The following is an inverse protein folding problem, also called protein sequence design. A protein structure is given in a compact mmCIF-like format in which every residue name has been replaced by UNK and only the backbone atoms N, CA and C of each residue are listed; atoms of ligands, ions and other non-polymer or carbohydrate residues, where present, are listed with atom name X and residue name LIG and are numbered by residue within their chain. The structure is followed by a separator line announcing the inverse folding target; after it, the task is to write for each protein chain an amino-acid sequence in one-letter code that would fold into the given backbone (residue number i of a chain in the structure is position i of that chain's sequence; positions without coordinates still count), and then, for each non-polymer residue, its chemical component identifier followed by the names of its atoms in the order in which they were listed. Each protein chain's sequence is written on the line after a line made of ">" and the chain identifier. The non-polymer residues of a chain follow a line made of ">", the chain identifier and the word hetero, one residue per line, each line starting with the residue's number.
data_IF_129930630273
#
_entry.id   IF_129930630273
#
_cell.length_a   1.000
_cell.length_b   1.000
_cell.length_c   1.000
_cell.angle_alpha   90.00
_cell.angle_beta   90.00
_cell.angle_gamma   90.00
#
_symmetry.space_group_name_H-M   'P 1'
#
loop_
_entity.id
_entity.type
_entity.pdbx_description
1 polymer ?
#
# COMPACT_ATOMS: atom_id res chain seq x y z
N UNK A 1 15.09 1.54 -0.63
CA UNK A 1 14.67 0.33 -1.13
C UNK A 1 16.14 0.13 -1.84
N UNK A 2 16.05 -1.31 -2.23
CA UNK A 2 17.23 -1.81 -2.59
C UNK A 2 16.98 -1.55 -4.89
N UNK A 3 17.91 -1.54 -5.29
CA UNK A 3 17.52 -1.06 -6.74
C UNK A 3 17.28 -2.80 -7.49
N UNK A 4 17.49 -3.94 -7.17
CA UNK A 4 17.05 -5.25 -7.01
C UNK A 4 15.54 -5.80 -6.82
N UNK A 5 15.01 -4.62 -6.03
CA UNK A 5 13.36 -4.89 -5.67
C UNK A 5 12.85 -4.22 -6.28
N UNK A 6 13.44 -2.72 -7.06
CA UNK A 6 12.03 -2.34 -7.98
C UNK A 6 11.78 -3.44 -9.41
N UNK A 7 13.11 -4.00 -9.48
CA UNK A 7 13.24 -4.56 -11.01
C UNK A 7 12.03 -6.11 -10.77
N UNK A 8 12.36 -6.57 -9.66
CA UNK A 8 11.62 -7.59 -9.19
C UNK A 8 10.27 -6.96 -9.12
N UNK A 9 9.75 -5.96 -8.47
CA UNK A 9 8.26 -5.34 -8.53
C UNK A 9 7.98 -5.14 -10.02
N UNK A 10 8.35 -4.98 -11.22
CA UNK A 10 8.17 -4.63 -12.78
C UNK A 10 8.11 -5.97 -13.15
N UNK A 11 9.13 -7.07 -12.65
CA UNK A 11 8.67 -8.47 -13.24
C UNK A 11 7.25 -9.20 -12.20
N UNK A 12 6.93 -8.48 -11.32
CA UNK A 12 5.60 -9.54 -11.10
C UNK A 12 4.32 -9.08 -10.95
N UNK A 13 4.41 -7.32 -11.27
CA UNK A 13 3.37 -6.07 -10.96
C UNK A 13 2.08 -6.92 -11.72
N UNK A 14 2.45 -7.24 -13.00
CA UNK A 14 1.33 -7.56 -14.16
C UNK A 14 0.55 -8.92 -14.00
N UNK A 15 1.59 -9.88 -13.54
CA UNK A 15 1.01 -11.35 -12.97
C UNK A 15 0.75 -11.52 -11.79
N UNK A 16 2.05 -11.57 -11.10
CA UNK A 16 1.85 -12.05 -9.40
C UNK A 16 0.28 -11.86 -8.71
N UNK A 17 -0.42 -12.66 -8.30
CA UNK A 17 -1.51 -12.63 -7.23
C UNK A 17 -1.57 -11.38 -6.51
N UNK A 18 -0.76 -11.28 -5.46
CA UNK A 18 -0.72 -10.00 -4.69
C UNK A 18 -0.63 -8.47 -4.84
N UNK A 19 0.12 -8.32 -5.84
CA UNK A 19 0.09 -6.84 -6.38
C UNK A 19 -1.12 -7.20 -7.39
N UNK A 20 -1.57 -7.76 -8.34
CA UNK A 20 -2.91 -7.53 -9.27
C UNK A 20 -3.93 -7.29 -7.86
N UNK A 21 -4.32 -8.32 -6.69
CA UNK A 21 -5.35 -7.97 -5.82
C UNK A 21 -5.40 -6.48 -5.73
N UNK A 22 -3.99 -6.63 -4.67
CA UNK A 22 -3.94 -4.83 -4.11
C UNK A 22 -4.62 -3.83 -4.92
N UNK A 23 -3.54 -3.90 -6.41
CA UNK A 23 -4.36 -2.71 -7.19
C UNK A 23 -5.65 -3.05 -7.92
N UNK A 24 -6.16 -3.96 -8.13
CA UNK A 24 -8.02 -4.29 -7.85
C UNK A 24 -8.85 -3.63 -6.93
N UNK A 25 -8.36 -3.96 -5.68
CA UNK A 25 -8.59 -3.78 -4.45
C UNK A 25 -8.63 -2.27 -4.00
N UNK A 26 -7.63 -1.59 -4.30
CA UNK A 26 -7.29 -0.04 -4.38
C UNK A 26 -7.80 0.99 -5.43
N UNK A 27 -8.13 0.22 -6.69
CA UNK A 27 -8.79 0.54 -8.16
C UNK A 27 -9.88 1.02 -7.22
N UNK A 28 -10.81 -0.11 -6.94
CA UNK A 28 -12.23 -0.35 -6.67
C UNK A 28 -12.74 0.82 -5.05
N UNK A 29 -11.25 0.56 -4.53
CA UNK A 29 -11.91 1.86 -3.42
C UNK A 29 -11.84 3.20 -4.02
N UNK A 30 -10.92 3.17 -4.60
CA UNK A 30 -10.61 4.96 -4.87
C UNK A 30 -12.16 5.43 -5.98
N UNK A 31 -12.42 4.28 -7.06
CA UNK A 31 -13.80 4.58 -7.56
C UNK A 31 -14.91 4.77 -7.26
N UNK A 32 -15.47 3.95 -5.74
CA UNK A 32 -16.40 4.24 -4.62
C UNK A 32 -16.43 5.47 -4.16
N UNK A 33 -14.97 5.85 -3.46
CA UNK A 33 -14.91 6.61 -2.62
C UNK A 33 -14.62 7.91 -2.74
N UNK A 34 -14.17 8.22 -4.23
CA UNK A 34 -13.21 9.39 -5.20
C UNK A 34 -13.29 9.13 -6.27
N UNK A 35 -14.46 8.80 -6.79
CA UNK A 35 -14.38 8.99 -8.32
C UNK A 35 -14.26 9.73 -9.04
N UNK A 36 -13.82 9.64 -10.47
CA UNK A 36 -13.53 10.21 -11.59
C UNK A 36 -14.13 11.80 -11.84
N UNK A 37 -13.86 12.63 -12.73
CA UNK A 37 -12.54 13.03 -12.40
C UNK A 37 -12.15 13.93 -10.95
N UNK A 38 -10.81 14.24 -11.12
CA UNK A 38 -9.91 14.11 -9.67
C UNK A 38 -8.67 14.34 -10.09
N UNK A 39 -7.96 14.89 -8.98
CA UNK A 39 -6.45 14.54 -8.83
C UNK A 39 -6.26 13.41 -7.96
N UNK A 40 -5.29 12.61 -8.17
CA UNK A 40 -4.71 11.81 -6.95
C UNK A 40 -2.70 11.42 -6.96
N UNK A 41 -2.83 11.74 -5.62
CA UNK A 41 -1.64 11.62 -5.57
C UNK A 41 -1.22 10.29 -4.64
N UNK A 42 -0.20 9.38 -5.02
CA UNK A 42 0.21 8.26 -4.92
C UNK A 42 1.91 8.77 -3.69
N UNK A 43 2.03 8.16 -2.86
CA UNK A 43 3.33 8.18 -2.23
C UNK A 43 3.95 6.86 -2.11
N UNK A 44 5.31 6.85 -2.60
CA UNK A 44 5.97 5.27 -2.43
C UNK A 44 5.21 4.41 -3.58
N UNK A 45 5.57 5.16 -5.16
CA UNK A 45 4.62 4.30 -6.08
C UNK A 45 5.81 3.32 -6.61
N UNK A 46 6.74 2.70 -6.28
CA UNK A 46 7.51 2.15 -6.87
C UNK A 46 7.67 1.62 -8.43
N UNK A 47 6.99 1.42 -8.89
CA UNK A 47 6.80 0.84 -10.16
C UNK A 47 6.08 1.91 -11.03
N UNK A 48 4.97 2.63 -10.27
CA UNK A 48 4.70 3.72 -11.17
C UNK A 48 2.76 3.09 -11.58
N UNK A 49 2.47 1.42 -11.69
CA UNK A 49 1.51 0.84 -11.94
C UNK A 49 0.31 1.28 -11.70
N UNK A 50 -0.06 1.47 -10.14
CA UNK A 50 -1.29 1.93 -9.87
C UNK A 50 -1.00 3.41 -11.01
N UNK A 51 -0.60 4.29 -10.38
CA UNK A 51 -0.38 5.67 -11.45
C UNK A 51 -0.90 5.07 -12.52
N UNK A 52 -0.77 5.04 -13.71
CA UNK A 52 -0.66 4.13 -14.65
C UNK A 52 -2.11 3.93 -15.01
N UNK A 53 -2.91 3.36 -14.10
CA UNK A 53 -4.08 2.52 -14.26
C UNK A 53 -5.10 3.71 -13.79
N UNK A 54 -4.55 4.54 -12.77
CA UNK A 54 -6.21 5.68 -12.29
C UNK A 54 -5.35 6.68 -13.51
N UNK A 55 -4.83 7.07 -14.16
CA UNK A 55 -4.44 7.71 -15.38
C UNK A 55 -5.18 7.56 -16.42
N UNK A 56 -5.40 6.05 -16.53
CA UNK A 56 -6.75 5.47 -17.50
C UNK A 56 -7.98 5.52 -17.29
N UNK A 57 -8.25 5.77 -15.59
CA UNK A 57 -9.58 5.78 -15.50
C UNK A 57 -9.93 7.45 -15.43
N UNK A 58 -9.33 8.62 -16.18
CA UNK A 58 -9.65 9.66 -16.15
C UNK A 58 -8.85 10.88 -14.67
N UNK A 59 -8.18 10.16 -14.05
CA UNK A 59 -7.42 10.68 -12.77
C UNK A 59 -6.21 11.26 -13.52
N UNK A 60 -6.08 12.72 -12.91
CA UNK A 60 -4.64 13.54 -12.99
C UNK A 60 -3.64 13.05 -12.19
N UNK A 61 -2.88 12.69 -12.44
CA UNK A 61 -1.99 11.36 -11.19
C UNK A 61 -1.25 12.31 -10.57
N UNK A 62 -0.03 12.46 -10.03
CA UNK A 62 1.08 13.23 -9.34
C UNK A 62 1.60 11.88 -8.40
N UNK A 63 2.89 11.56 -8.95
CA UNK A 63 3.36 10.62 -7.81
C UNK A 63 5.09 11.03 -7.21
N UNK A 64 5.12 10.51 -5.99
CA UNK A 64 6.46 10.68 -5.17
C UNK A 64 7.00 9.47 -4.36
N UNK A 65 8.39 9.35 -4.47
CA UNK A 65 9.19 8.03 -4.38
C UNK A 65 10.45 8.77 -4.11
N UNK A 66 11.35 8.03 -3.15
CA UNK A 66 12.90 8.70 -2.90
C UNK A 66 13.38 8.19 -3.83
N UNK A 67 13.59 7.35 -4.50
CA UNK A 67 14.27 6.50 -5.83
C UNK A 67 14.48 6.96 -6.73
N UNK A 68 15.47 7.49 -7.36
CA UNK A 68 15.02 8.18 -8.93
C UNK A 68 14.35 7.19 -9.65
N UNK A 69 15.39 5.97 -9.93
CA UNK A 69 15.07 4.99 -11.07
C UNK A 69 13.18 4.69 -10.97
N UNK A 70 12.63 4.70 -9.47
CA UNK A 70 11.02 4.50 -10.23
C UNK A 70 10.84 5.86 -10.38
N UNK A 71 10.94 7.08 -10.42
CA UNK A 71 10.55 8.28 -10.59
C UNK A 71 11.29 8.20 -12.55
N UNK A 72 11.92 7.79 -13.01
CA UNK A 72 12.20 7.42 -14.22
C UNK A 72 11.60 6.67 -15.21
N UNK A 73 11.34 5.40 -14.22
CA UNK A 73 10.85 4.12 -14.93
C UNK A 73 9.24 4.87 -14.96
N UNK A 74 8.58 5.09 -14.01
CA UNK A 74 7.61 6.22 -14.44
C UNK A 74 7.18 6.89 -15.39
N UNK A 75 8.43 7.67 -15.91
CA UNK A 75 7.88 9.08 -16.63
C UNK A 75 8.36 8.14 -17.89
N UNK A 76 9.01 7.13 -18.02
CA UNK A 76 9.44 5.91 -19.53
C UNK A 76 7.85 5.85 -19.80
N UNK A 77 6.93 5.48 -19.11
CA UNK A 77 5.58 4.98 -18.77
C UNK A 77 4.60 5.88 -19.58
N UNK A 78 5.60 7.23 -20.00
CA UNK A 78 4.24 8.45 -20.08
C UNK A 78 3.91 9.40 -18.85
N UNK A 79 3.93 8.72 -17.30
CA UNK A 79 3.94 10.05 -16.63
C UNK A 79 4.77 11.17 -16.01
N UNK A 80 4.19 12.16 -16.55
CA UNK A 80 4.42 13.48 -16.02
C UNK A 80 5.18 14.08 -14.75
N UNK A 81 3.81 13.66 -14.02
CA UNK A 81 4.18 14.90 -12.67
C UNK A 81 4.25 13.82 -11.76
N UNK A 82 6.15 13.52 -11.95
CA UNK A 82 6.18 12.20 -10.80
C UNK A 82 7.58 13.06 -10.34
N UNK A 83 8.11 13.18 -9.00
CA UNK A 83 8.98 13.77 -8.10
C UNK A 83 10.05 12.54 -7.18
N UNK A 84 11.00 12.79 -7.45
CA UNK A 84 11.81 12.24 -6.46
C UNK A 84 11.52 13.22 -4.68
N UNK A 85 11.24 12.23 -3.66
CA UNK A 85 10.65 13.16 -2.94
C UNK A 85 10.19 12.18 -1.76
N UNK A 86 10.95 13.23 0.15
CA UNK A 86 11.18 12.05 0.81
C UNK A 86 9.53 12.56 1.67
N UNK A 87 8.71 11.77 1.64
CA UNK A 87 7.38 11.65 2.05
C UNK A 87 7.00 12.35 3.52
N UNK A 88 8.45 12.83 4.77
CA UNK A 88 8.13 12.81 5.50
C UNK A 88 8.12 14.60 5.83
N UNK A 89 8.77 14.82 4.39
CA UNK A 89 8.93 16.20 4.27
C UNK A 89 7.45 17.23 3.37
N UNK A 90 7.28 18.55 3.73
CA UNK A 90 6.54 19.36 3.41
C UNK A 90 6.15 18.58 1.51
N UNK A 91 4.86 18.39 1.22
CA UNK A 91 5.04 17.70 -0.49
C UNK A 91 4.99 18.42 -0.97
N UNK A 92 5.63 19.05 -2.09
CA UNK A 92 5.45 20.19 -3.46
C UNK A 92 4.35 20.41 -4.39
N UNK A 93 3.26 20.18 -3.64
CA UNK A 93 2.14 20.15 -4.35
C UNK A 93 1.13 21.48 -3.65
N UNK A 94 0.14 22.08 -4.46
CA UNK A 94 -0.64 22.71 -3.84
C UNK A 94 -1.47 22.24 -2.40
N UNK A 95 -1.91 23.30 -1.25
CA UNK A 95 -2.57 22.55 -0.53
C UNK A 95 -4.55 22.71 -0.48
N UNK A 96 -5.14 21.74 -0.49
CA UNK A 96 -6.24 21.32 -0.87
C UNK A 96 -6.81 21.24 -1.92
N UNK A 97 -5.50 20.37 -2.91
CA UNK A 97 -5.17 20.37 -4.58
C UNK A 97 -5.98 18.52 -4.85
N UNK A 98 -5.96 17.62 -4.23
CA UNK A 98 -6.14 16.02 -4.04
C UNK A 98 -7.09 15.94 -3.56
N UNK A 99 -8.25 14.82 -4.59
CA UNK A 99 -9.03 14.11 -4.09
C UNK A 99 -9.08 12.85 -3.74
N UNK A 100 -7.61 12.33 -3.70
CA UNK A 100 -7.18 11.25 -2.86
C UNK A 100 -5.73 11.13 -2.82
N UNK A 101 -5.39 10.57 -1.44
CA UNK A 101 -3.60 10.30 -1.96
C UNK A 101 -3.69 8.96 -1.38
N UNK A 102 -3.00 8.38 -2.27
CA UNK A 102 -2.99 6.58 -1.67
C UNK A 102 -1.60 6.50 -1.01
N UNK A 103 -1.06 5.57 -0.02
CA UNK A 103 -0.24 5.28 0.75
C UNK A 103 -0.30 3.58 0.65
N UNK A 104 0.17 2.77 -0.27
CA UNK A 104 0.61 1.44 -0.23
C UNK A 104 1.53 0.69 0.34
N UNK A 105 1.35 0.33 1.61
CA UNK A 105 2.75 -0.49 2.52
C UNK A 105 3.69 0.72 2.41
N UNK A 106 3.42 2.14 3.40
CA UNK A 106 4.48 3.00 3.10
C UNK A 106 4.73 3.55 4.28
N UNK A 107 3.57 3.55 5.44
CA UNK A 107 3.51 3.73 6.77
C UNK A 107 4.04 3.18 7.65
N UNK A 108 4.59 1.53 7.45
CA UNK A 108 5.59 0.80 7.86
C UNK A 108 7.06 1.57 7.99
N UNK A 109 7.09 2.29 7.14
CA UNK A 109 8.63 2.53 6.36
C UNK A 109 9.14 3.72 7.10
N UNK A 110 7.76 4.17 7.89
CA UNK A 110 8.20 5.74 8.33
C UNK A 110 8.25 5.78 9.74
N UNK A 111 9.67 6.69 10.17
CA UNK A 111 9.73 6.63 11.77
C UNK A 111 8.88 7.06 12.26
N UNK A 112 8.25 8.16 11.80
CA UNK A 112 7.24 9.01 11.99
C UNK A 112 5.81 9.32 10.91
N UNK A 113 5.17 8.15 11.58
CA UNK A 113 3.88 8.01 10.35
C UNK A 113 2.62 9.10 10.46
N UNK A 114 2.77 9.71 11.55
CA UNK A 114 1.89 10.46 12.13
C UNK A 114 2.24 12.41 11.03
N UNK A 115 3.62 12.34 10.94
CA UNK A 115 3.96 13.28 9.96
C UNK A 115 3.63 13.05 8.57
N UNK A 116 4.13 11.98 8.07
CA UNK A 116 3.19 11.45 7.22
C UNK A 116 1.81 11.86 6.54
N UNK A 117 0.97 11.29 7.87
CA UNK A 117 -0.41 11.53 7.43
C UNK A 117 -0.43 13.09 7.62
N UNK A 118 0.46 13.93 8.11
CA UNK A 118 -0.19 15.50 8.52
C UNK A 118 -0.60 15.49 6.78
N UNK A 119 1.35 15.52 6.37
CA UNK A 119 1.39 16.38 5.04
C UNK A 119 0.66 15.54 3.88
N UNK A 120 -0.15 14.23 3.70
CA UNK A 120 -1.04 14.27 2.86
C UNK A 120 -2.19 14.41 3.75
N UNK A 121 -2.73 15.11 4.28
CA UNK A 121 -3.98 15.56 5.16
C UNK A 121 -4.00 16.99 4.67
N UNK A 122 -2.62 18.13 4.22
CA UNK A 122 -2.80 19.02 4.06
C UNK A 122 -2.88 19.58 2.32
N UNK A 123 -2.38 18.70 1.81
CA UNK A 123 -3.24 18.18 0.42
C UNK A 123 -4.29 18.15 0.01
N UNK A 124 -4.85 17.14 0.89
CA UNK A 124 -6.48 16.78 0.75
C UNK A 124 -7.40 17.96 0.29
N UNK A 125 -8.19 18.24 -0.58
CA UNK A 125 -9.31 18.70 -0.59
C UNK A 125 -10.51 18.39 0.46
N UNK A 126 -11.09 19.43 0.53
CA UNK A 126 -12.15 19.57 1.80
C UNK A 126 -13.25 17.96 1.55
N UNK A 127 -13.43 17.39 0.51
CA UNK A 127 -14.31 16.56 0.30
C UNK A 127 -13.20 14.88 -0.28
N UNK A 128 -11.98 15.27 -0.03
CA UNK A 128 -11.24 14.07 -0.58
C UNK A 128 -10.49 13.63 0.74
N UNK A 129 -9.55 11.96 0.20
CA UNK A 129 -9.58 11.58 1.63
C UNK A 129 -7.82 10.57 1.59
N UNK A 130 -7.83 9.54 1.86
CA UNK A 130 -7.01 8.87 1.90
C UNK A 130 -7.06 7.63 1.89
N UNK A 131 -6.72 6.50 1.17
CA UNK A 131 -6.37 5.45 1.12
C UNK A 131 -5.22 4.38 1.74
N UNK A 132 -5.30 3.75 2.41
CA UNK A 132 -4.16 3.16 3.15
C UNK A 132 -4.15 1.67 3.17
N UNK A 133 -3.00 0.80 2.95
CA UNK A 133 -2.76 -0.75 3.21
C UNK A 133 -1.13 -0.35 4.22
N UNK A 134 -1.59 -1.02 4.94
CA UNK A 134 -0.57 -1.61 6.09
C UNK A 134 0.29 -2.94 6.51
N UNK A 135 1.04 -3.33 6.82
CA UNK A 135 1.14 -5.04 7.25
C UNK A 135 0.33 -5.04 8.89
N UNK A 136 -0.42 -6.25 8.74
CA UNK A 136 -1.06 -5.89 10.37
C UNK A 136 -0.50 -7.01 11.20
N UNK A 137 -0.97 -7.13 12.71
CA UNK A 137 -0.47 -7.96 13.30
C UNK A 137 1.04 -7.46 13.85
N UNK A 138 1.86 -6.40 14.64
CA UNK A 138 2.91 -6.41 15.75
C UNK A 138 3.87 -8.10 15.79
N UNK A 139 2.67 -8.64 16.49
CA UNK A 139 3.22 -10.41 16.71
C UNK A 139 4.14 -11.02 16.04
N UNK A 140 3.26 -10.95 14.40
CA UNK A 140 3.99 -11.25 12.79
C UNK A 140 4.89 -10.51 12.30
N UNK A 141 5.84 -9.88 12.84
CA UNK A 141 7.17 -8.66 12.74
C UNK A 141 8.15 -10.31 12.46
N UNK A 142 8.83 -9.83 11.98
CA UNK A 142 9.97 -10.90 11.67
C UNK A 142 10.99 -10.60 10.70
N UNK A 143 12.03 -10.90 10.65
CA UNK A 143 13.16 -10.95 9.79
C UNK A 143 13.15 -10.14 8.36
N UNK A 144 12.18 -10.93 7.60
CA UNK A 144 11.27 -10.33 6.28
C UNK A 144 11.19 -8.63 6.30
N UNK A 145 10.48 -8.34 7.50
CA UNK A 145 10.11 -7.26 7.60
C UNK A 145 11.02 -6.14 8.04
N UNK A 146 11.99 -6.51 8.67
CA UNK A 146 13.34 -5.86 8.92
C UNK A 146 14.10 -5.58 7.79
N UNK A 147 14.20 -6.71 6.62
CA UNK A 147 14.63 -6.40 5.64
C UNK A 147 14.45 -5.57 4.59
N UNK A 148 12.59 -5.44 4.67
CA UNK A 148 12.53 -4.89 3.95
C UNK A 148 12.02 -3.56 4.48
N UNK A 149 12.90 -2.61 5.39
CA UNK A 149 13.50 -2.07 6.12
C UNK A 149 11.90 -1.22 7.16
N UNK A 150 11.33 -2.44 7.68
CA UNK A 150 9.59 -1.89 8.28
C UNK A 150 10.55 -1.77 9.90
N UNK A 151 9.71 -0.59 10.17
CA UNK A 151 9.38 -0.54 11.07
C UNK A 151 9.29 -0.68 12.43
N UNK A 152 7.59 -1.06 11.77
CA UNK A 152 6.63 -1.73 12.46
C UNK A 152 5.43 -2.42 12.06
N UNK A 153 4.63 -3.11 11.89
CA UNK A 153 3.38 -3.71 12.00
C UNK A 153 2.08 -3.02 13.00
N UNK A 154 0.90 -3.29 13.04
CA UNK A 154 -0.09 -2.25 12.87
C UNK A 154 -1.34 -3.18 13.70
N UNK A 155 -1.97 -2.17 14.35
CA UNK A 155 -3.04 -2.98 14.94
C UNK A 155 -4.09 -2.13 14.57
N UNK A 156 -5.70 -2.00 14.34
CA UNK A 156 -6.65 -0.79 13.65
C UNK A 156 -6.39 -0.33 15.25
N UNK A 157 -6.24 -0.47 16.15
CA UNK A 157 -5.90 0.37 17.41
C UNK A 157 -4.95 1.11 17.02
N UNK A 158 -3.53 1.18 16.56
CA UNK A 158 -2.62 1.77 16.13
C UNK A 158 -2.87 2.66 15.25
N UNK A 159 -3.27 1.93 14.30
CA UNK A 159 -3.94 2.74 13.05
C UNK A 159 -4.66 3.96 13.60
N UNK A 160 -5.84 3.63 13.95
CA UNK A 160 -6.75 4.77 14.69
C UNK A 160 -6.32 5.75 15.20
N UNK A 161 -4.98 5.42 16.25
CA UNK A 161 -4.28 6.56 17.42
C UNK A 161 -3.55 7.75 15.97
N UNK A 162 -2.86 6.77 15.36
CA UNK A 162 -1.81 7.56 14.21
C UNK A 162 -2.84 8.78 13.05
N UNK A 163 -4.09 8.00 13.25
CA UNK A 163 -5.19 9.32 11.74
C UNK A 163 -5.57 10.19 13.14
N UNK A 164 -5.59 9.91 13.94
CA UNK A 164 -6.67 10.51 15.28
C UNK A 164 -5.19 12.19 15.73
N UNK A 165 -4.17 11.47 15.91
CA UNK A 165 -2.88 12.45 16.14
C UNK A 165 -2.64 13.50 14.73
N UNK A 166 -2.88 12.66 13.50
CA UNK A 166 -2.81 14.07 12.47
C UNK A 166 -3.97 14.41 12.11
N UNK A 167 -4.74 14.45 12.75
CA UNK A 167 -6.43 15.42 12.85
C UNK A 167 -7.23 14.47 11.76
N UNK A 168 -6.98 13.12 11.33
CA UNK A 168 -8.38 12.49 10.59
C UNK A 168 -8.60 11.75 11.24
N UNK A 169 -9.99 11.55 10.75
CA UNK A 169 -11.09 10.93 11.21
C UNK A 169 -10.95 9.63 9.78
N UNK A 170 -11.12 8.26 11.04
CA UNK A 170 -11.30 6.84 10.29
C UNK A 170 -12.28 6.74 9.60
N UNK A 171 -12.73 6.90 8.25
CA UNK A 171 -14.14 6.61 7.83
C UNK A 171 -14.52 5.11 7.66
N UNK A 172 -13.60 3.96 7.37
CA UNK A 172 -13.84 2.53 7.67
C UNK A 172 -12.30 2.17 7.48
N UNK A 173 -11.98 1.00 8.48
CA UNK A 173 -11.37 0.75 8.13
C UNK A 173 -11.08 -1.78 8.40
N UNK A 174 -10.89 -2.11 7.71
CA UNK A 174 -10.79 -3.53 8.07
C UNK A 174 -9.25 -4.19 7.53
N UNK A 175 -9.73 -5.42 7.86
CA UNK A 175 -8.37 -6.34 7.02
C UNK A 175 -8.63 -6.77 5.47
N UNK A 176 -7.56 -7.35 5.41
CA UNK A 176 -7.41 -7.60 3.72
C UNK A 176 -6.17 -9.09 4.15
N UNK A 177 -6.43 -10.13 2.93
CA UNK A 177 -5.21 -10.89 2.48
C UNK A 177 -5.68 -11.59 3.31
N UNK A 178 -6.92 -12.23 3.91
CA UNK A 178 -6.81 -12.93 5.44
C UNK A 178 -6.52 -14.48 5.14
N UNK A 179 -7.35 -14.75 3.81
CA UNK A 179 -7.34 -16.46 3.46
C UNK A 179 -5.76 -17.18 3.57
N UNK A 180 -4.53 -15.99 3.57
CA UNK A 180 -3.13 -16.09 3.83
C UNK A 180 -2.46 -16.26 5.05
N UNK A 181 -3.65 -15.91 5.75
CA UNK A 181 -2.91 -15.56 7.30
C UNK A 181 -2.22 -16.66 7.76
N UNK A 182 -3.21 -18.20 7.67
CA UNK A 182 -2.79 -19.14 8.38
C UNK A 182 -1.73 -19.93 8.00
N UNK A 183 -1.26 -19.66 6.80
CA UNK A 183 -0.13 -19.91 6.18
C UNK A 183 1.32 -19.02 6.38
N UNK A 184 0.75 -17.88 6.88
CA UNK A 184 2.20 -16.95 7.51
C UNK A 184 2.26 -17.12 9.09
N UNK A 185 1.20 -17.52 9.72
CA UNK A 185 1.16 -17.51 11.08
C UNK A 185 1.99 -19.16 11.23
N UNK A 186 1.97 -19.92 10.36
CA UNK A 186 3.07 -21.40 10.34
C UNK A 186 4.13 -21.07 10.06
N UNK A 187 4.21 -20.41 8.67
CA UNK A 187 5.71 -20.23 8.73
C UNK A 187 6.32 -19.60 9.59
N UNK A 188 5.68 -18.39 9.97
CA UNK A 188 7.17 -17.46 10.85
C UNK A 188 6.86 -18.45 11.93
N UNK A 189 5.91 -18.91 12.43
CA UNK A 189 6.08 -19.73 13.52
C UNK A 189 7.76 -21.10 13.68
N UNK A 190 7.38 -21.47 12.77
CA UNK A 190 8.46 -22.79 11.85
C UNK A 190 10.02 -21.43 12.17
N UNK A 191 9.97 -20.03 11.50
CA UNK A 191 11.12 -19.73 11.20
C UNK A 191 11.63 -19.48 12.37
N UNK A 192 10.90 -19.06 13.80
CA UNK A 192 11.39 -18.75 15.02
C UNK A 192 11.64 -20.29 15.67
N UNK A 193 11.15 -21.13 15.83
CA UNK A 193 11.42 -22.37 16.24
C UNK A 193 12.75 -22.82 15.61
N UNK A 194 12.96 -22.65 14.77
CA UNK A 194 13.83 -23.08 13.74
C UNK A 194 15.49 -22.28 13.75
N UNK A 195 14.98 -21.45 14.23
CA UNK A 195 15.93 -20.18 14.25
C UNK A 195 17.04 -19.97 12.59
N UNK A 196 16.15 -19.99 11.61
CA UNK A 196 16.60 -19.85 10.48
C UNK A 196 16.94 -18.31 10.21
N UNK A 197 18.23 -17.91 10.19
CA UNK A 197 18.30 -16.78 9.74
C UNK A 197 18.68 -17.24 8.35
N UNK A 198 17.65 -16.32 7.76
CA UNK A 198 17.73 -16.31 6.05
C UNK A 198 18.63 -15.10 6.20
N UNK A 199 19.67 -15.38 5.39
CA UNK A 199 21.05 -14.54 5.04
C UNK A 199 20.47 -13.76 4.05
N UNK A 200 19.52 -14.55 2.67
CA UNK A 200 18.73 -13.73 1.17
C UNK A 200 17.86 -12.50 1.38
N UNK A 201 18.10 -11.48 0.30
CA UNK A 201 17.05 -10.88 0.18
C UNK A 201 15.81 -11.16 0.29
N UNK A 202 14.60 -10.47 0.93
CA UNK A 202 13.48 -11.08 0.79
C UNK A 202 12.82 -11.00 -0.94
N UNK A 203 12.73 -12.10 -1.21
CA UNK A 203 12.09 -12.58 -2.73
C UNK A 203 10.53 -12.74 -2.74
N UNK A 204 9.76 -12.43 -3.46
CA UNK A 204 8.21 -13.22 -3.77
C UNK A 204 8.72 -14.48 -4.34
N UNK A 205 7.91 -15.53 -3.58
CA UNK A 205 8.30 -16.60 -4.24
C UNK A 205 7.68 -16.98 -5.48
N UNK A 206 8.16 -17.68 -6.60
CA UNK A 206 7.54 -17.59 -7.56
C UNK A 206 6.66 -18.71 -7.63
N UNK A 207 4.64 -18.70 -7.72
CA UNK A 207 4.07 -19.69 -7.74
C UNK A 207 4.00 -20.30 -8.93
N UNK A 208 3.55 -21.40 -9.13
CA UNK A 208 2.35 -22.20 -10.05
C UNK A 208 1.60 -21.49 -10.58
N UNK A 209 1.02 -21.16 -11.68
CA UNK A 209 0.20 -20.22 -12.57
C UNK A 209 -1.19 -20.73 -12.11
N UNK A 210 -1.48 -22.21 -11.71
CA UNK A 210 -2.29 -22.80 -11.37
C UNK A 210 -3.00 -22.00 -9.63
N UNK A 211 -1.59 -22.35 -8.84
CA UNK A 211 -1.76 -21.80 -7.24
C UNK A 211 -1.72 -20.18 -7.43
N UNK A 212 -1.06 -19.20 -8.33
CA UNK A 212 -1.27 -17.84 -8.86
C UNK A 212 -3.16 -17.90 -9.12
N UNK A 213 -3.58 -18.35 -10.14
CA UNK A 213 -5.00 -18.50 -10.22
C UNK A 213 -5.88 -18.55 -8.88
N UNK A 214 -5.57 -19.42 -8.44
CA UNK A 214 -6.53 -19.91 -7.37
C UNK A 214 -6.74 -18.71 -5.92
N UNK A 215 -5.19 -18.39 -5.87
CA UNK A 215 -5.55 -17.05 -4.87
C UNK A 215 -5.39 -15.88 -5.51
N UNK A 216 -5.65 -15.61 -6.55
CA UNK A 216 -6.05 -14.18 -7.40
C UNK A 216 -7.85 -14.28 -6.98
N UNK A 217 -8.20 -15.53 -7.21
CA UNK A 217 -9.57 -15.91 -7.15
C UNK A 217 -10.41 -15.53 -5.83
N UNK A 218 -9.53 -15.92 -4.94
CA UNK A 218 -9.97 -15.88 -3.34
C UNK A 218 -9.75 -14.82 -2.78
N UNK A 219 -8.28 -13.94 -3.42
CA UNK A 219 -8.70 -12.53 -3.34
C UNK A 219 -10.23 -11.53 -3.74
N UNK A 220 -10.23 -12.21 -4.90
CA UNK A 220 -11.68 -11.57 -5.67
C UNK A 220 -12.48 -11.77 -4.63
N UNK A 221 -13.10 -12.86 -3.97
CA UNK A 221 -14.10 -13.21 -3.24
C UNK A 221 -14.12 -11.99 -1.84
N UNK A 222 -12.98 -12.04 -1.65
CA UNK A 222 -12.36 -11.55 0.15
C UNK A 222 -12.96 -9.73 -0.37
N UNK A 223 -12.25 -9.29 -1.57
CA UNK A 223 -12.70 -8.34 -2.09
C UNK A 223 -14.19 -7.38 -1.84
N UNK A 224 -15.12 -8.74 -2.80
CA UNK A 224 -16.10 -8.48 -2.42
C UNK A 224 -16.77 -8.69 -0.74
N UNK A 225 -15.98 -9.18 -0.09
CA UNK A 225 -16.82 -9.12 1.61
C UNK A 225 -16.13 -8.08 2.20
N UNK A 226 -14.98 -7.11 1.70
CA UNK A 226 -14.70 -5.89 2.38
C UNK A 226 -15.85 -4.55 1.90
N UNK A 227 -16.26 -4.85 1.09
CA UNK A 227 -17.02 -4.27 0.63
C UNK A 227 -18.89 -4.16 1.40
N UNK A 228 -18.75 -5.07 1.48
CA UNK A 228 -20.46 -5.77 2.16
C UNK A 228 -20.33 -5.81 3.79
N UNK A 229 -19.47 -6.52 4.28
CA UNK A 229 -19.30 -6.57 5.89
C UNK A 229 -17.70 -6.45 6.50
N UNK A 230 -17.13 -5.90 5.83
CA UNK A 230 -15.38 -6.01 6.05
C UNK A 230 -15.28 -7.24 6.91
N UNK A 231 -14.01 -7.66 6.85
CA UNK A 231 -12.95 -8.74 6.97
C UNK A 231 -12.74 -8.54 8.48
N UNK A 232 -12.78 -9.70 9.49
CA UNK A 232 -12.41 -9.35 10.67
C UNK A 232 -10.74 -9.75 11.26
N UNK A 233 -10.40 -10.70 9.83
CA UNK A 233 -8.95 -11.33 10.34
C UNK A 233 -7.93 -10.93 8.81
N UNK A 234 -6.77 -10.71 9.03
CA UNK A 234 -6.08 -10.54 7.67
C UNK A 234 -4.55 -9.98 7.55
N UNK A 235 -3.65 -10.54 6.81
CA UNK A 235 -2.26 -10.17 6.64
C UNK A 235 -2.29 -8.58 6.89
N UNK A 236 -2.94 -7.75 6.01
CA UNK A 236 -2.86 -6.56 5.88
C UNK A 236 -3.95 -5.81 6.87
N UNK A 237 -3.57 -4.56 6.95
CA UNK A 237 -4.90 -3.19 6.79
C UNK A 237 -5.35 -2.68 5.85
N UNK A 238 -6.37 -2.20 5.63
CA UNK A 238 -6.63 -1.24 4.55
C UNK A 238 -7.92 -0.83 5.17
N UNK A 239 -7.54 0.80 5.10
CA UNK A 239 -8.79 1.86 4.96
C UNK A 239 -8.62 3.07 4.59
N UNK A 240 -10.11 4.03 4.74
CA UNK A 240 -9.98 5.29 3.94
C UNK A 240 -10.09 6.12 5.46
N UNK A 241 -9.42 7.05 4.96
CA UNK A 241 -9.46 8.33 6.14
C UNK A 241 -9.58 9.72 5.71
N UNK A 242 -10.29 10.37 6.22
CA UNK A 242 -10.81 11.67 5.97
C UNK A 242 -10.23 12.89 6.87
N UNK A 243 -10.41 13.88 6.54
CA UNK A 243 -10.54 15.21 7.34
C UNK A 243 -11.48 15.17 8.31
#
# INVERSE_FOLDING_TARGET
>A
MDPGHLTELIELEENYWWHVAKRKLVTEILTNEFPAPGSVIEGGIGSARNLLEFSRMGYEVTGFDLMQDSVDYGRSRGLNNLAVHELSQPWPVAPASARAVVLLDVMEHMQDPVQLLKNAAEVLADDGGIIITVPAYPSLFSDWDRKLGHYCRYTKKHFRQNAKEAGLKVKWLTHWNSFTLPAAILSRGADRVLKRENDETPRFTRLPRFLNRCLLSCAGVERKLIHVTGVPWGLSLVGVLVK
#
